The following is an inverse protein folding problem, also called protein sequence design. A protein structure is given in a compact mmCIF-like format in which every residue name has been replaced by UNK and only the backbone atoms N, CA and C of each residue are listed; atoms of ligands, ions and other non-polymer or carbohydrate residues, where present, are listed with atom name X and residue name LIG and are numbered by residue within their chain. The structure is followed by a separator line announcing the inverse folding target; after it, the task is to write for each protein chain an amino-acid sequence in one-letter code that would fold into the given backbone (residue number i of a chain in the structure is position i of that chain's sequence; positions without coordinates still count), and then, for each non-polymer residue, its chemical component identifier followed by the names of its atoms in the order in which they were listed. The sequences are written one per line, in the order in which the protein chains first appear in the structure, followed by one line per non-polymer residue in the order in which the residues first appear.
data_IF_475395362520
#
_entry.id   IF_475395362520
#
_cell.length_a   1.000
_cell.length_b   1.000
_cell.length_c   1.000
_cell.angle_alpha   90.00
_cell.angle_beta   90.00
_cell.angle_gamma   90.00
#
_symmetry.space_group_name_H-M   'P 1'
#
loop_
_entity.id
_entity.type
_entity.pdbx_description
1 polymer ?
#
# COMPACT_ATOMS: atom_id res chain seq x y z
N UNK A 1 1.81 -5.12 15.22
CA UNK A 1 1.97 -5.30 13.73
C UNK A 1 0.58 -4.08 13.65
N UNK A 2 0.73 -3.17 12.58
CA UNK A 2 -0.08 -2.10 11.97
C UNK A 2 -0.43 -2.69 10.79
N UNK A 3 -1.69 -2.93 10.82
CA UNK A 3 -2.24 -3.27 9.43
C UNK A 3 -3.44 -3.06 9.06
N UNK A 4 -3.38 -2.52 7.45
CA UNK A 4 -4.39 -1.72 7.23
C UNK A 4 -4.84 -2.23 6.22
N UNK A 5 -6.46 -2.14 5.69
CA UNK A 5 -7.48 -3.12 5.15
C UNK A 5 -8.08 -2.35 4.05
N UNK A 6 -8.06 -2.46 3.25
CA UNK A 6 -8.30 -2.09 1.90
C UNK A 6 -9.08 -3.25 1.02
N UNK A 7 -10.46 -3.20 0.84
CA UNK A 7 -11.34 -4.04 -0.08
C UNK A 7 -11.16 -5.19 -0.05
N UNK A 8 -10.26 -5.77 0.87
CA UNK A 8 -10.20 -7.52 1.47
C UNK A 8 -8.83 -7.50 1.31
N UNK A 9 -7.55 -6.47 0.75
CA UNK A 9 -6.27 -6.46 0.58
C UNK A 9 -5.79 -5.77 2.07
N UNK A 10 -4.38 -6.64 2.47
CA UNK A 10 -3.85 -6.31 3.54
C UNK A 10 -2.84 -5.52 3.73
N UNK A 11 -2.79 -4.73 4.24
CA UNK A 11 -0.93 -3.81 3.77
C UNK A 11 -0.10 -3.76 4.88
N UNK A 12 0.83 -4.14 5.26
CA UNK A 12 1.71 -4.06 7.04
C UNK A 12 2.44 -2.07 6.64
N UNK A 13 2.14 -1.70 7.47
CA UNK A 13 2.61 -0.37 8.06
C UNK A 13 3.83 -0.03 8.53
N UNK A 14 4.97 0.62 8.18
CA UNK A 14 5.83 0.40 9.37
C UNK A 14 6.01 2.02 8.79
N UNK A 15 7.11 2.26 9.94
CA UNK A 15 7.50 4.39 9.92
C UNK A 15 8.97 3.99 9.46
N UNK A 16 9.52 4.69 8.54
CA UNK A 16 10.67 4.73 7.63
C UNK A 16 11.30 6.27 8.39
N UNK A 17 12.31 5.96 9.17
CA UNK A 17 13.09 7.31 9.93
C UNK A 17 14.16 8.27 8.83
N UNK A 18 14.05 7.67 7.89
CA UNK A 18 14.92 8.38 6.77
C UNK A 18 14.22 9.32 6.37
N UNK A 19 13.02 8.66 5.97
CA UNK A 19 12.05 9.69 5.10
C UNK A 19 11.02 10.17 5.54
N UNK A 20 11.01 10.23 7.36
CA UNK A 20 10.21 10.98 8.23
C UNK A 20 8.12 10.67 7.57
N UNK A 21 8.64 8.99 7.15
CA UNK A 21 6.73 8.62 6.41
C UNK A 21 6.72 7.45 7.15
N UNK A 22 5.38 7.15 6.93
CA UNK A 22 4.77 6.02 6.99
C UNK A 22 4.97 4.83 5.47
N UNK A 23 5.74 3.71 5.23
CA UNK A 23 5.85 2.86 4.46
C UNK A 23 4.64 1.45 4.69
N UNK A 24 3.82 1.30 3.53
CA UNK A 24 2.95 0.78 3.40
C UNK A 24 3.29 -0.61 2.37
N UNK A 25 3.19 -1.73 3.09
CA UNK A 25 3.61 -2.66 1.61
C UNK A 25 2.62 -3.86 2.04
N UNK A 26 2.03 -3.91 0.72
CA UNK A 26 0.73 -4.54 0.54
C UNK A 26 0.65 -6.08 0.28
N UNK A 27 0.61 -7.16 1.30
CA UNK A 27 0.65 -8.55 1.12
C UNK A 27 -0.59 -9.56 0.15
N UNK A 28 0.68 -10.10 -0.05
CA UNK A 28 -0.35 -10.73 -1.06
C UNK A 28 0.00 -11.06 -2.49
N UNK A 29 0.76 -9.62 -2.93
CA UNK A 29 0.96 -9.56 -4.53
C UNK A 29 2.26 -9.70 -4.43
N UNK A 30 2.31 -10.42 -5.71
CA UNK A 30 3.51 -10.16 -6.56
C UNK A 30 3.82 -9.37 -7.06
N UNK A 31 4.46 -8.19 -6.56
CA UNK A 31 5.15 -7.28 -6.82
C UNK A 31 5.44 -5.91 -6.03
N UNK A 32 6.61 -5.48 -5.92
CA UNK A 32 6.99 -4.02 -5.59
C UNK A 32 5.48 -2.94 -5.21
N UNK A 33 4.57 -3.26 -4.41
CA UNK A 33 3.42 -2.80 -4.25
C UNK A 33 3.77 -1.71 -3.02
N UNK A 34 4.86 -1.07 -3.09
CA UNK A 34 4.95 -0.46 -1.98
C UNK A 34 4.84 1.37 -2.09
N UNK A 35 3.65 1.62 -0.80
CA UNK A 35 3.17 3.25 -1.13
C UNK A 35 3.78 3.75 0.47
N UNK A 36 3.67 4.86 0.12
CA UNK A 36 4.02 6.14 1.52
C UNK A 36 3.14 7.32 1.71
N UNK A 37 2.89 7.15 2.95
CA UNK A 37 2.04 8.47 3.66
C UNK A 37 2.75 9.24 5.27
N UNK A 38 2.33 10.48 4.79
CA UNK A 38 2.39 10.91 6.15
C UNK A 38 1.72 10.71 7.48
N UNK A 39 0.14 10.14 6.80
CA UNK A 39 -1.16 10.51 7.85
C UNK A 39 -2.44 9.04 7.03
N UNK A 40 -2.94 8.20 8.37
CA UNK A 40 -3.83 7.35 7.98
C UNK A 40 -4.37 7.40 6.53
N UNK A 41 -5.43 8.74 6.23
CA UNK A 41 -5.72 9.17 5.53
C UNK A 41 -5.01 9.15 3.70
N UNK A 42 -3.79 9.72 3.69
CA UNK A 42 -2.55 9.48 2.25
C UNK A 42 -2.59 7.83 2.78
N UNK A 43 -1.54 7.14 3.57
CA UNK A 43 -1.76 6.22 2.77
C UNK A 43 -2.76 4.94 2.71
N UNK A 44 -4.18 5.19 3.23
CA UNK A 44 -5.63 4.81 2.31
C UNK A 44 -5.36 5.20 0.92
N UNK A 45 -5.42 6.64 0.54
CA UNK A 45 -5.48 6.81 -0.60
C UNK A 45 -3.87 6.12 -1.65
N UNK A 46 -3.06 6.41 -1.07
CA UNK A 46 -1.94 5.75 -2.08
C UNK A 46 -2.03 4.24 -2.46
N UNK A 47 -2.37 3.50 -1.04
CA UNK A 47 -2.95 2.17 -1.04
C UNK A 47 -3.81 1.88 -1.96
N UNK A 48 -4.92 2.54 -2.17
CA UNK A 48 -6.54 2.35 -3.33
C UNK A 48 -5.72 2.59 -4.60
N UNK A 49 -4.92 3.53 -4.80
CA UNK A 49 -4.09 3.78 -5.74
C UNK A 49 -3.19 2.90 -6.66
N UNK A 50 -2.31 2.21 -6.02
CA UNK A 50 -1.44 0.98 -6.03
C UNK A 50 -1.90 -0.06 -5.94
N UNK A 51 -3.07 -0.53 -5.43
CA UNK A 51 -3.94 -1.32 -5.66
C UNK A 51 -4.55 -1.20 -6.91
N UNK A 52 -5.23 -0.65 -7.58
CA UNK A 52 -5.63 -0.07 -9.22
C UNK A 52 -5.34 -0.43 -10.18
N UNK A 53 -3.77 0.28 -10.07
CA UNK A 53 -2.87 0.05 -10.93
C UNK A 53 -2.36 -1.50 -10.85
N UNK A 54 -2.43 -2.14 -10.09
CA UNK A 54 -1.90 -3.63 -10.09
C UNK A 54 -2.93 -4.56 -10.99
N UNK A 55 -4.21 -4.21 -9.93
CA UNK A 55 -5.69 -4.40 -10.76
C UNK A 55 -5.59 -4.55 -12.04
N UNK A 56 -5.39 -3.30 -12.72
CA UNK A 56 -5.20 -2.93 -14.11
C UNK A 56 -4.19 -3.72 -15.09
N UNK A 57 -3.21 -3.51 -14.47
CA UNK A 57 -1.82 -4.75 -14.94
C UNK A 57 -2.64 -5.87 -15.60
N UNK A 58 -3.36 -6.45 -13.61
CA UNK A 58 -3.38 -8.50 -14.11
C UNK A 58 -4.96 -8.48 -15.13
N UNK A 59 -5.46 -7.37 -15.05
CA UNK A 59 -6.90 -7.52 -16.52
C UNK A 59 -6.35 -7.12 -18.01
N UNK A 60 -4.82 -6.91 -18.33
CA UNK A 60 -4.20 -6.76 -19.36
C UNK A 60 -3.81 -8.11 -19.36
N UNK A 61 -3.37 -9.27 -18.84
CA UNK A 61 -3.39 -10.45 -18.98
C UNK A 61 -3.87 -11.55 -19.81
#
# INVERSE_FOLDING_TARGET
MNLMNVDGYHAKIEYDEETDQFRGEILGLSGVADFYGSSPDELRREFIKSLDVFLEVCKEQ
#
